data_IF_844072047561
#
_entry.id   IF_844072047561
#
_cell.length_a   1.000
_cell.length_b   1.000
_cell.length_c   1.000
_cell.angle_alpha   90.00
_cell.angle_beta   90.00
_cell.angle_gamma   90.00
#
_symmetry.space_group_name_H-M   'P 1'
#
loop_
_entity.id
_entity.type
_entity.pdbx_description
1 polymer ?
#
# COMPACT_ATOMS: atom_id res chain seq x y z
N UNK A 1 -9.71 -3.50 -14.30
CA UNK A 1 -9.77 -4.70 -13.69
C UNK A 1 -10.31 -5.22 -12.29
N UNK A 2 -11.18 -5.37 -12.05
CA UNK A 2 -11.62 -5.78 -10.60
C UNK A 2 -10.80 -7.09 -10.37
N UNK A 3 -10.16 -6.85 -9.00
CA UNK A 3 -9.45 -8.20 -9.03
C UNK A 3 -10.42 -8.99 -7.32
N UNK A 4 -10.90 -9.42 -7.41
CA UNK A 4 -12.02 -10.69 -6.20
C UNK A 4 -11.24 -10.92 -5.25
N UNK A 5 -10.26 -11.60 -5.28
CA UNK A 5 -8.65 -11.91 -4.77
C UNK A 5 -8.59 -11.12 -4.03
N UNK A 6 -8.08 -9.57 -3.78
CA UNK A 6 -7.42 -8.79 -3.55
C UNK A 6 -8.69 -8.00 -2.48
N UNK A 7 -9.68 -7.83 -2.74
CA UNK A 7 -10.88 -7.04 -2.84
C UNK A 7 -11.57 -7.86 -1.42
N UNK A 8 -11.48 -9.39 -1.27
CA UNK A 8 -11.25 -10.30 -0.24
C UNK A 8 -10.68 -9.59 0.74
N UNK A 9 -9.28 -9.74 0.85
CA UNK A 9 -8.65 -9.76 1.62
C UNK A 9 -8.58 -8.24 1.89
N UNK A 10 -8.97 -6.98 1.38
CA UNK A 10 -9.04 -6.07 1.98
C UNK A 10 -10.09 -6.00 2.57
N UNK A 11 -11.13 -6.65 2.39
CA UNK A 11 -12.48 -6.67 3.50
C UNK A 11 -12.02 -7.27 4.48
N UNK A 12 -10.99 -8.10 4.65
CA UNK A 12 -11.09 -8.65 6.22
C UNK A 12 -10.27 -7.51 6.78
N UNK A 13 -9.93 -6.23 6.79
CA UNK A 13 -9.70 -4.79 7.42
C UNK A 13 -10.81 -4.08 7.74
N UNK A 14 -11.25 -3.70 6.28
CA UNK A 14 -12.20 -2.97 6.27
C UNK A 14 -13.60 -3.24 5.17
N UNK A 15 -14.37 -3.34 5.90
CA UNK A 15 -15.57 -4.05 5.14
C UNK A 15 -16.68 -2.87 4.52
N UNK A 16 -16.18 -1.42 4.21
CA UNK A 16 -16.22 -0.18 3.48
C UNK A 16 -15.50 0.10 2.11
N UNK A 17 -14.21 -1.22 1.97
CA UNK A 17 -13.59 -1.52 0.78
C UNK A 17 -14.62 -2.11 -0.22
N UNK A 18 -15.31 -1.32 -1.17
CA UNK A 18 -15.87 -2.28 -2.08
C UNK A 18 -15.29 -2.94 -3.39
N UNK A 19 -14.26 -2.12 -3.27
CA UNK A 19 -13.70 -3.31 -5.13
C UNK A 19 -12.20 -2.63 -4.39
N UNK A 20 -10.97 -3.30 -4.95
CA UNK A 20 -9.90 -3.46 -5.55
C UNK A 20 -9.34 -3.24 -6.71
N UNK A 21 -9.09 -2.65 -7.30
CA UNK A 21 -8.49 -2.81 -9.47
C UNK A 21 -7.72 -2.38 -9.32
N UNK A 22 -7.16 -3.48 -10.47
CA UNK A 22 -5.68 -2.83 -11.54
C UNK A 22 -5.95 -1.54 -12.91
N UNK A 23 -5.50 -0.70 -12.50
CA UNK A 23 -5.98 0.42 -13.11
C UNK A 23 -4.39 1.31 -13.39
N UNK A 24 -4.17 1.63 -14.87
CA UNK A 24 -2.78 2.33 -14.64
C UNK A 24 -3.04 3.76 -14.20
N UNK A 25 -2.35 4.24 -13.44
CA UNK A 25 -2.06 5.41 -12.64
C UNK A 25 -1.43 6.54 -13.32
N UNK A 26 -1.57 7.76 -12.35
CA UNK A 26 -0.27 8.97 -12.96
C UNK A 26 0.54 8.58 -12.52
N UNK A 27 1.59 9.21 -13.07
CA UNK A 27 3.25 9.04 -12.95
C UNK A 27 3.64 9.36 -11.73
N UNK A 28 4.12 8.33 -10.65
CA UNK A 28 5.20 8.19 -9.70
C UNK A 28 4.05 7.69 -8.70
N UNK A 29 2.72 7.31 -9.45
CA UNK A 29 1.82 6.72 -8.38
C UNK A 29 1.62 5.32 -8.75
N UNK A 30 1.99 4.16 -6.95
CA UNK A 30 1.57 2.82 -7.28
C UNK A 30 0.31 2.60 -7.05
N UNK A 31 -0.15 2.67 -6.12
CA UNK A 31 -1.33 2.40 -5.43
C UNK A 31 -2.29 4.09 -5.42
N UNK A 32 -3.88 3.78 -5.38
CA UNK A 32 -4.87 5.01 -5.17
C UNK A 32 -5.64 4.36 -4.01
N UNK A 33 -5.41 4.97 -2.89
CA UNK A 33 -7.24 4.66 -1.91
C UNK A 33 -8.18 5.83 -3.00
N UNK A 34 -9.80 5.85 -2.79
CA UNK A 34 -10.29 6.97 -3.06
C UNK A 34 -11.71 6.32 -2.32
N UNK A 35 -11.88 7.43 -1.60
CA UNK A 35 -13.27 7.29 -0.55
C UNK A 35 -14.40 7.60 -1.56
N UNK A 36 -15.34 7.59 -1.36
CA UNK A 36 -17.14 7.59 -1.27
C UNK A 36 -17.14 8.88 -0.62
N UNK A 37 -17.88 10.16 -1.31
CA UNK A 37 -18.37 11.20 -0.80
C UNK A 37 -19.50 11.15 0.20
N UNK A 38 -19.81 9.87 -0.16
CA UNK A 38 -21.76 9.68 0.28
C UNK A 38 -21.90 8.65 1.39
N UNK A 39 -21.01 8.06 1.67
CA UNK A 39 -21.10 6.79 2.02
C UNK A 39 -19.47 6.43 3.00
N UNK A 40 -19.38 6.03 4.00
CA UNK A 40 -17.53 5.31 4.32
C UNK A 40 -17.67 4.11 3.04
N UNK A 41 -17.42 4.32 2.21
CA UNK A 41 -16.82 3.15 1.19
C UNK A 41 -15.51 3.74 0.40
N UNK A 42 -15.16 2.57 0.31
CA UNK A 42 -13.14 2.97 -0.54
C UNK A 42 -13.20 2.20 -1.57
N UNK A 43 -12.29 2.55 -2.33
CA UNK A 43 -11.99 2.00 -3.60
C UNK A 43 -10.48 1.70 -4.19
N UNK A 44 -9.87 1.12 -3.78
CA UNK A 44 -8.58 0.58 -4.14
C UNK A 44 -8.07 0.44 -5.46
N UNK A 45 -7.17 1.41 -5.77
CA UNK A 45 -6.31 1.00 -7.04
C UNK A 45 -5.11 0.95 -7.68
N UNK A 46 -4.64 -0.06 -8.14
CA UNK A 46 -3.05 -0.70 -7.80
C UNK A 46 -2.73 -0.75 -9.53
N UNK A 47 -1.86 0.10 -9.69
CA UNK A 47 -1.19 -0.11 -11.35
C UNK A 47 -0.17 -1.46 -11.04
N UNK A 48 -0.71 -2.69 -11.93
CA UNK A 48 -0.11 -3.93 -12.26
C UNK A 48 0.87 -3.64 -13.13
N UNK A 49 1.24 -2.85 -13.73
CA UNK A 49 2.16 -2.59 -15.04
C UNK A 49 3.63 -2.10 -14.32
N UNK A 50 3.59 -1.27 -13.31
CA UNK A 50 4.84 -0.74 -12.30
C UNK A 50 5.35 -2.02 -11.53
N UNK A 51 4.22 -3.47 -10.96
CA UNK A 51 5.00 -4.19 -10.53
C UNK A 51 5.34 -5.63 -10.73
N UNK A 52 6.72 -6.02 -10.20
CA UNK A 52 7.31 -7.18 -10.76
C UNK A 52 6.90 -8.15 -10.27
N UNK A 53 6.66 -8.26 -8.70
CA UNK A 53 5.99 -9.60 -8.26
C UNK A 53 4.86 -9.72 -7.47
N UNK A 54 4.24 -10.19 -6.98
CA UNK A 54 3.39 -10.89 -5.72
C UNK A 54 3.34 -10.07 -4.52
N UNK A 55 4.45 -9.96 -4.00
CA UNK A 55 4.83 -8.82 -2.89
C UNK A 55 4.83 -7.65 -3.18
N UNK A 56 5.14 -7.03 -4.41
CA UNK A 56 5.23 -5.37 -4.48
C UNK A 56 3.69 -4.92 -4.65
N UNK A 57 2.76 -5.85 -5.37
CA UNK A 57 1.30 -5.85 -5.39
C UNK A 57 0.85 -6.03 -3.79
N UNK A 58 1.05 -7.14 -3.22
CA UNK A 58 0.72 -7.13 -2.10
C UNK A 58 1.02 -5.66 -0.79
N UNK A 59 2.59 -5.11 -1.11
CA UNK A 59 2.72 -4.17 -0.52
C UNK A 59 1.93 -2.81 -0.83
N UNK A 60 1.82 -2.70 -1.72
CA UNK A 60 0.49 -1.52 -2.17
C UNK A 60 -0.97 -1.51 -1.62
N UNK A 61 -1.37 -2.86 -2.16
CA UNK A 61 -2.72 -3.27 -1.11
C UNK A 61 -2.66 -2.92 -0.25
N UNK A 62 -1.47 -3.37 1.41
CA UNK A 62 -1.22 -2.74 2.34
C UNK A 62 -1.58 -1.78 2.67
N UNK A 63 -0.14 -0.84 1.80
CA UNK A 63 -0.16 0.54 2.11
C UNK A 63 -1.38 1.22 1.50
N UNK A 64 -1.98 0.77 1.09
CA UNK A 64 -3.31 1.87 0.77
C UNK A 64 -4.49 1.26 1.81
N UNK A 65 -4.54 0.27 2.26
CA UNK A 65 -5.31 -0.28 3.34
C UNK A 65 -5.42 0.09 4.58
N UNK A 66 -3.65 0.74 5.00
CA UNK A 66 -2.95 1.61 6.00
C UNK A 66 -3.49 3.01 5.55
N UNK A 67 -3.53 3.71 4.80
CA UNK A 67 -4.16 5.17 4.78
C UNK A 67 -5.92 4.84 5.46
N UNK A 68 -6.42 3.93 5.46
CA UNK A 68 -7.89 3.61 5.44
C UNK A 68 -7.95 3.52 7.39
N UNK A 69 -7.29 2.60 7.78
CA UNK A 69 -7.24 2.28 8.98
C UNK A 69 -6.19 2.95 9.98
N UNK A 70 -5.39 3.66 9.51
CA UNK A 70 -4.63 5.18 9.96
C UNK A 70 -5.51 6.66 9.86
N UNK A 71 -6.95 5.98 9.17
CA UNK A 71 -7.78 7.60 9.07
C UNK A 71 -6.55 8.30 8.68
N UNK A 72 -6.21 8.24 7.46
CA UNK A 72 -5.28 9.70 6.73
C UNK A 72 -5.97 10.18 5.79
N UNK A 73 -7.46 9.62 5.47
CA UNK A 73 -7.94 10.21 4.48
C UNK A 73 -9.37 11.25 4.71
N UNK A 74 -9.24 11.46 6.26
CA UNK A 74 -10.18 12.13 6.63
C UNK A 74 -10.07 14.11 6.24
N UNK A 75 -11.82 14.12 5.79
CA UNK A 75 -12.12 15.40 5.39
C UNK A 75 -11.46 16.36 5.93
N UNK A 76 -10.38 16.65 7.10
CA UNK A 76 -10.12 18.06 7.40
C UNK A 76 -8.55 18.40 7.26
N UNK A 77 -7.86 17.42 6.41
CA UNK A 77 -6.21 16.89 6.35
C UNK A 77 -5.64 17.77 4.74
N UNK A 78 -6.43 18.73 4.66
CA UNK A 78 -6.02 19.76 3.30
C UNK A 78 -4.72 20.32 4.05
N UNK A 79 -4.25 19.90 4.70
CA UNK A 79 -2.62 20.44 5.01
C UNK A 79 -1.75 20.15 4.00
N UNK A 80 -1.68 21.34 3.40
CA UNK A 80 -0.39 21.11 2.28
C UNK A 80 1.00 21.23 3.33
N UNK A 81 1.36 20.29 4.17
CA UNK A 81 2.29 20.25 4.77
C UNK A 81 2.81 18.63 3.99
N UNK A 82 4.01 19.22 3.47
CA UNK A 82 4.84 18.03 2.84
C UNK A 82 5.50 16.94 3.97
N UNK A 83 5.61 17.77 5.21
CA UNK A 83 6.18 17.02 6.41
C UNK A 83 4.96 15.88 7.01
N UNK A 84 3.66 16.67 6.97
CA UNK A 84 3.18 15.54 7.47
C UNK A 84 2.53 14.60 6.88
N UNK A 85 2.76 15.07 5.25
CA UNK A 85 2.17 13.82 4.42
C UNK A 85 3.35 12.57 4.19
N UNK A 86 4.84 13.10 4.52
CA UNK A 86 5.36 12.28 3.92
C UNK A 86 5.85 11.56 5.66
N UNK A 87 5.54 11.58 6.85
CA UNK A 87 5.12 10.75 8.12
C UNK A 87 4.06 9.96 7.79
N UNK A 88 3.12 10.44 7.26
CA UNK A 88 2.13 9.38 6.94
C UNK A 88 2.12 8.55 6.10
N UNK A 89 3.04 8.75 4.77
CA UNK A 89 3.31 8.09 3.94
C UNK A 89 4.06 6.53 4.17
N UNK A 90 5.17 7.08 5.41
CA UNK A 90 5.87 6.03 5.89
C UNK A 90 6.08 5.43 7.23
N UNK A 91 4.35 5.65 8.06
CA UNK A 91 3.73 4.89 8.58
C UNK A 91 2.36 3.87 7.86
N UNK A 92 2.19 4.26 6.87
CA UNK A 92 1.63 3.27 5.78
C UNK A 92 2.53 2.57 5.13
N UNK A 93 3.68 2.71 4.91
CA UNK A 93 4.82 1.60 4.19
C UNK A 93 5.20 1.34 5.31
N UNK A 94 5.29 1.30 6.81
CA UNK A 94 6.22 0.92 8.30
C UNK A 94 4.74 -0.52 8.25
N UNK A 95 3.27 -0.03 8.04
CA UNK A 95 2.40 -0.88 8.52
C UNK A 95 2.16 -2.18 7.47
N UNK A 96 2.75 -1.37 6.22
CA UNK A 96 2.35 -2.28 4.97
C UNK A 96 3.33 -3.35 4.80
N UNK A 97 4.39 -3.38 5.69
CA UNK A 97 5.82 -4.18 5.82
C UNK A 97 5.67 -5.23 6.55
N UNK A 98 5.13 -4.66 8.12
CA UNK A 98 4.84 -5.72 9.49
C UNK A 98 3.51 -6.62 9.30
N UNK A 99 2.56 -6.15 7.86
CA UNK A 99 2.17 -6.95 7.65
C UNK A 99 2.23 -8.34 6.59
N UNK A 100 3.20 -7.84 5.88
CA UNK A 100 3.80 -8.85 5.16
C UNK A 100 5.04 -9.74 5.61
N UNK A 101 5.11 -9.26 6.91
CA UNK A 101 6.05 -9.68 7.88
C UNK A 101 7.54 -10.08 7.15
N UNK A 102 8.16 -8.64 6.97
CA UNK A 102 8.96 -8.65 6.11
C UNK A 102 10.01 -7.83 7.52
N UNK A 103 9.00 -6.84 8.17
CA UNK A 103 10.03 -6.44 9.54
C UNK A 103 8.88 -6.64 10.71
N UNK A 104 9.80 -6.80 12.00
CA UNK A 104 9.37 -7.37 12.91
C UNK A 104 8.42 -6.42 13.47
N UNK A 105 7.70 -6.53 14.82
CA UNK A 105 7.13 -5.28 15.43
C UNK A 105 8.10 -4.42 16.07
N UNK A 106 9.22 -4.21 16.11
CA UNK A 106 10.43 -3.30 16.37
C UNK A 106 10.25 -2.53 14.99
N UNK A 107 10.10 -2.73 13.92
CA UNK A 107 10.38 -2.05 12.53
C UNK A 107 11.52 -2.67 11.78
N UNK A 108 12.48 -3.42 12.32
CA UNK A 108 13.24 -4.06 12.06
C UNK A 108 13.07 -5.27 10.94
N UNK A 109 14.42 -5.32 9.38
CA UNK A 109 13.77 -6.59 8.56
C UNK A 109 14.37 -7.92 9.30
N UNK A 110 13.32 -8.81 8.88
CA UNK A 110 13.64 -9.98 9.42
C UNK A 110 14.85 -10.78 8.32
N UNK A 111 15.50 -11.24 8.99
CA UNK A 111 16.68 -11.61 7.99
C UNK A 111 16.88 -12.23 6.88
N UNK A 112 15.70 -12.99 6.67
CA UNK A 112 15.23 -13.74 5.35
C UNK A 112 14.70 -12.63 4.21
N UNK A 113 14.55 -11.42 4.20
CA UNK A 113 13.43 -10.22 3.43
C UNK A 113 13.87 -9.21 3.38
N UNK A 114 15.51 -8.96 4.04
CA UNK A 114 16.24 -7.79 3.47
C UNK A 114 16.20 -7.65 2.10
N UNK A 115 16.22 -8.35 1.06
CA UNK A 115 16.15 -8.00 -0.18
C UNK A 115 15.15 -7.60 -0.71
N UNK A 116 13.67 -8.56 -0.13
CA UNK A 116 12.58 -7.69 0.10
C UNK A 116 11.99 -6.08 0.53
N UNK A 117 12.85 -6.32 1.51
CA UNK A 117 12.24 -4.41 2.47
C UNK A 117 13.22 -3.52 1.36
N UNK A 118 14.32 -3.65 0.94
CA UNK A 118 15.12 -2.66 -0.10
C UNK A 118 14.47 -2.57 -1.25
N UNK A 119 13.54 -3.22 -2.07
CA UNK A 119 13.10 -3.60 -3.12
C UNK A 119 11.63 -3.08 -3.11
N UNK A 120 10.65 -2.87 -1.98
CA UNK A 120 9.91 -2.15 -2.03
C UNK A 120 10.01 -1.13 -1.24
N UNK A 121 11.27 -0.67 -0.68
CA UNK A 121 10.78 0.89 -0.18
C UNK A 121 11.56 1.62 -1.45
N UNK A 122 12.58 0.65 -1.95
CA UNK A 122 13.20 1.81 -3.23
C UNK A 122 12.18 1.87 -4.43
N UNK A 123 11.20 0.93 -4.55
CA UNK A 123 10.30 0.57 -5.53
C UNK A 123 10.99 0.24 -6.50
N UNK A 124 12.06 -0.90 -6.59
CA UNK A 124 12.94 -0.95 -7.41
C UNK A 124 12.39 -1.74 -8.61
N UNK A 125 12.72 -1.72 -9.97
CA UNK A 125 11.90 -1.64 -11.16
C UNK A 125 12.40 -3.29 -11.30
N UNK A 126 13.42 -3.65 -10.74
CA UNK A 126 13.70 -5.30 -10.73
C UNK A 126 13.43 -5.69 -9.46
N UNK A 127 13.21 -7.05 -9.19
CA UNK A 127 13.56 -7.84 -8.23
C UNK A 127 14.95 -8.24 -7.48
N UNK A 128 14.98 -7.29 -6.30
CA UNK A 128 16.68 -7.59 -5.19
C UNK A 128 16.84 -8.57 -4.84
N UNK A 129 16.02 -9.73 -4.76
CA UNK A 129 16.17 -10.68 -3.78
C UNK A 129 17.06 -12.09 -4.76
N UNK A 130 17.31 -11.64 -6.06
CA UNK A 130 18.15 -12.27 -6.94
C UNK A 130 19.30 -11.56 -7.82
N UNK A 131 20.00 -10.72 -7.14
CA UNK A 131 20.75 -10.32 -7.55
C UNK A 131 21.95 -10.82 -7.00
N UNK A 132 22.08 -11.37 -6.46
CA UNK A 132 23.39 -12.57 -6.00
C UNK A 132 23.89 -13.68 -6.97
#
# INVERSE_FOLDING_TARGET
MVSLFLTEIAKDYNRGIEAVEFKVLEKGMMGKVVASKLRDAYRLFIDKEKMKCVPQIMFVLYHEIAHIELFHLGYKFYLRDAILQEAREKEADHWALNKLGIIDTAGKPTKSDMACHECLIENSPMCLKYKK
#
